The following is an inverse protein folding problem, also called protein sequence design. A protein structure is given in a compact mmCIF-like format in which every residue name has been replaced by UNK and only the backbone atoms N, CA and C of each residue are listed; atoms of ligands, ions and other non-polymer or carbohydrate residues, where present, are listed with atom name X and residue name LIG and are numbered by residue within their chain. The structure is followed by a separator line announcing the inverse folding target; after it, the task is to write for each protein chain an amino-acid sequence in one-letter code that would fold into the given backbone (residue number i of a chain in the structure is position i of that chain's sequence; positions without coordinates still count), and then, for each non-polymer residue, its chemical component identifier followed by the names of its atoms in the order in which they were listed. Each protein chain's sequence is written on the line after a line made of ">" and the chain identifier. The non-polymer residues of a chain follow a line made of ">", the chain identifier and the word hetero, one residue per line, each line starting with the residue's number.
data_IF_248367612893
#
_entry.id   IF_248367612893
#
_cell.length_a   1.000
_cell.length_b   1.000
_cell.length_c   1.000
_cell.angle_alpha   90.00
_cell.angle_beta   90.00
_cell.angle_gamma   90.00
#
_symmetry.space_group_name_H-M   'P 1'
#
loop_
_entity.id
_entity.type
_entity.pdbx_description
1 polymer ?
#
# COMPACT_ATOMS: atom_id res chain seq x y z
N UNK A 1 26.82 -4.28 20.64
CA UNK A 1 25.27 -4.48 21.26
C UNK A 1 24.08 -3.93 20.03
N UNK A 2 24.50 -3.52 18.75
CA UNK A 2 23.23 -3.65 17.86
C UNK A 2 23.03 -4.70 17.46
N UNK A 3 23.94 -5.94 17.21
CA UNK A 3 23.70 -7.35 15.98
C UNK A 3 22.62 -8.06 16.85
N UNK A 4 22.16 -7.71 17.89
CA UNK A 4 21.31 -9.25 18.41
C UNK A 4 19.92 -8.22 18.63
N UNK A 5 19.51 -7.30 17.92
CA UNK A 5 18.63 -6.44 17.88
C UNK A 5 18.17 -6.92 16.57
N UNK A 6 19.05 -6.77 15.26
CA UNK A 6 18.59 -7.52 14.52
C UNK A 6 18.50 -8.76 13.90
N UNK A 7 18.99 -9.75 14.16
CA UNK A 7 18.98 -10.69 14.46
C UNK A 7 17.36 -11.78 14.94
N UNK A 8 16.93 -11.09 14.93
CA UNK A 8 15.16 -11.68 15.51
C UNK A 8 14.45 -11.16 14.31
N UNK A 9 14.30 -9.58 13.99
CA UNK A 9 13.38 -9.08 12.95
C UNK A 9 13.90 -9.71 11.54
N UNK A 10 15.10 -10.57 11.18
CA UNK A 10 15.68 -11.32 9.87
C UNK A 10 14.95 -12.61 10.10
N UNK A 11 15.01 -13.08 11.56
CA UNK A 11 14.31 -14.41 11.58
C UNK A 11 12.40 -14.49 11.96
N UNK A 12 12.38 -13.69 11.26
CA UNK A 12 10.60 -13.70 11.05
C UNK A 12 10.25 -13.60 9.85
N UNK A 13 9.49 -14.42 9.21
CA UNK A 13 9.08 -14.63 7.78
C UNK A 13 7.94 -13.80 7.56
N UNK A 14 8.53 -12.48 6.23
CA UNK A 14 7.96 -11.56 5.86
C UNK A 14 6.57 -11.61 5.52
N UNK A 15 6.12 -13.20 5.29
CA UNK A 15 4.86 -13.16 5.61
C UNK A 15 3.90 -13.35 6.62
N UNK A 16 4.55 -13.15 8.11
CA UNK A 16 3.99 -13.22 9.48
C UNK A 16 3.45 -11.40 9.70
N UNK A 17 4.16 -11.05 8.48
CA UNK A 17 3.63 -9.38 8.61
C UNK A 17 3.34 -8.89 7.57
N UNK A 18 2.18 -9.55 6.91
CA UNK A 18 1.60 -9.15 5.40
C UNK A 18 0.52 -9.45 6.19
N UNK A 19 -0.94 -8.60 5.20
CA UNK A 19 -2.31 -9.36 5.91
C UNK A 19 -2.69 -9.70 4.29
N UNK A 20 -3.37 -11.44 4.47
CA UNK A 20 -3.66 -12.04 3.25
C UNK A 20 -4.52 -12.18 3.22
N UNK A 21 -5.46 -11.83 1.52
CA UNK A 21 -5.28 -11.69 0.55
C UNK A 21 -4.62 -10.23 0.89
N UNK A 22 -3.13 -9.47 0.06
CA UNK A 22 -3.51 -7.93 -0.06
C UNK A 22 -4.34 -7.29 -0.55
N UNK A 23 -4.54 -6.32 -0.11
CA UNK A 23 -5.61 -5.25 -0.95
C UNK A 23 -5.08 -5.05 -1.92
N UNK A 24 -5.64 -4.96 -3.15
CA UNK A 24 -5.14 -4.09 -4.25
C UNK A 24 -5.86 -3.77 -4.76
N UNK A 25 -5.40 -2.66 -5.65
CA UNK A 25 -6.43 -1.91 -6.42
C UNK A 25 -6.18 -1.76 -8.03
N UNK A 26 -7.11 -2.17 -8.73
CA UNK A 26 -6.70 -1.82 -10.72
C UNK A 26 -6.11 -0.62 -11.14
N UNK A 27 -5.26 -0.69 -12.25
CA UNK A 27 -4.98 0.93 -12.58
C UNK A 27 -5.88 1.57 -13.12
N UNK A 28 -7.19 1.21 -13.87
CA UNK A 28 -8.74 1.91 -13.79
C UNK A 28 -8.78 2.65 -12.48
N UNK A 29 -8.44 2.59 -11.18
CA UNK A 29 -9.56 2.50 -9.89
C UNK A 29 -9.03 4.08 -9.97
N UNK A 30 -10.45 4.86 -10.00
CA UNK A 30 -10.02 6.36 -9.57
C UNK A 30 -9.37 6.59 -7.80
N UNK A 31 -8.71 7.45 -7.91
CA UNK A 31 -7.59 7.85 -6.82
C UNK A 31 -8.57 8.18 -5.53
N UNK A 32 -9.45 8.87 -5.74
CA UNK A 32 -10.69 8.90 -4.43
C UNK A 32 -10.99 7.79 -4.11
N UNK A 33 -11.36 6.63 -4.81
CA UNK A 33 -11.50 5.24 -3.84
C UNK A 33 -10.84 4.51 -3.73
N UNK A 34 -9.06 4.51 -3.97
CA UNK A 34 -8.22 3.78 -3.45
C UNK A 34 -8.00 4.76 -2.06
N UNK A 35 -8.22 6.30 -2.13
CA UNK A 35 -8.24 6.64 -0.52
C UNK A 35 -9.23 6.45 0.25
N UNK A 36 -10.25 6.00 -0.05
CA UNK A 36 -11.36 5.42 0.86
C UNK A 36 -10.79 4.23 1.35
N UNK A 37 -10.58 3.55 0.07
CA UNK A 37 -10.26 2.24 0.29
C UNK A 37 -9.10 2.32 1.93
N UNK A 38 -7.81 2.81 0.98
CA UNK A 38 -6.44 2.58 2.48
C UNK A 38 -7.17 3.95 3.66
N UNK A 39 -7.87 4.37 3.89
CA UNK A 39 -8.68 4.70 5.29
C UNK A 39 -9.31 3.53 5.68
N UNK A 40 -10.19 3.03 5.22
CA UNK A 40 -11.54 1.93 5.77
C UNK A 40 -10.22 1.21 6.30
N UNK A 41 -9.11 0.53 5.76
CA UNK A 41 -8.46 -0.08 6.24
C UNK A 41 -7.83 -0.06 6.71
N UNK A 42 -7.34 0.95 7.30
CA UNK A 42 -6.18 1.71 8.28
C UNK A 42 -4.50 1.98 7.14
N UNK A 43 -4.61 1.30 6.09
CA UNK A 43 -3.15 1.31 4.96
C UNK A 43 -2.67 2.67 4.61
N UNK A 44 -1.45 2.58 4.59
CA UNK A 44 -0.57 3.56 4.85
C UNK A 44 -0.18 3.48 2.89
N UNK A 45 -0.37 2.68 2.41
CA UNK A 45 -0.29 2.32 1.06
C UNK A 45 -1.07 1.31 0.46
N UNK A 46 -1.58 1.23 -0.88
CA UNK A 46 -2.27 0.76 -1.66
C UNK A 46 -1.17 0.19 -2.99
N UNK A 47 -0.96 -1.73 -3.00
CA UNK A 47 -0.90 -1.97 -4.24
C UNK A 47 -1.63 -1.94 -5.36
N UNK A 48 -1.15 -1.27 -6.60
CA UNK A 48 -1.86 -0.78 -7.73
C UNK A 48 -1.47 -1.86 -8.79
N UNK A 49 -2.43 -3.43 -9.42
CA UNK A 49 -2.44 -4.11 -10.19
C UNK A 49 -3.01 -3.99 -11.31
N UNK A 50 -2.26 -4.17 -12.85
CA UNK A 50 -2.39 -4.15 -13.95
C UNK A 50 -4.22 -5.33 -13.88
N UNK A 51 -4.75 -5.23 -15.09
CA UNK A 51 -5.89 -6.52 -15.77
C UNK A 51 -5.14 -7.78 -15.61
N UNK A 52 -3.97 -8.01 -15.60
CA UNK A 52 -3.21 -9.42 -15.40
C UNK A 52 -2.84 -10.06 -13.68
N UNK A 53 -3.18 -8.67 -13.12
CA UNK A 53 -2.78 -8.91 -11.80
C UNK A 53 -1.15 -8.83 -11.73
N UNK A 54 -0.46 -8.07 -12.73
CA UNK A 54 1.03 -7.53 -11.91
C UNK A 54 0.91 -6.29 -11.13
N UNK A 55 1.59 -6.15 -10.18
CA UNK A 55 2.02 -5.40 -9.70
C UNK A 55 2.81 -4.37 -10.58
N UNK A 56 2.19 -2.72 -10.83
CA UNK A 56 2.85 -1.98 -11.99
C UNK A 56 2.97 -0.48 -10.80
N UNK A 57 2.67 -0.38 -9.85
CA UNK A 57 3.10 0.71 -8.80
C UNK A 57 2.61 0.74 -7.74
N UNK A 58 2.35 1.92 -6.47
CA UNK A 58 1.82 2.27 -5.52
C UNK A 58 1.73 3.46 -5.08
N UNK A 59 0.02 3.08 -4.50
CA UNK A 59 -0.33 4.82 -4.30
C UNK A 59 -0.21 4.79 -2.64
N UNK A 60 0.11 5.80 -2.35
CA UNK A 60 0.55 6.18 -1.11
C UNK A 60 0.01 7.98 -0.56
N UNK A 61 0.26 8.27 0.50
CA UNK A 61 -0.22 9.68 1.29
C UNK A 61 0.74 10.20 0.57
N UNK A 62 2.25 10.44 0.04
CA UNK A 62 2.56 11.32 -0.91
C UNK A 62 1.80 11.57 -2.34
N UNK A 63 1.43 10.22 -2.84
CA UNK A 63 0.60 10.58 -4.23
C UNK A 63 -0.73 11.35 -3.86
N UNK A 64 -1.29 10.88 -2.83
CA UNK A 64 -2.86 11.60 -2.34
C UNK A 64 -2.85 12.97 -2.23
N UNK A 65 -1.76 13.43 -1.28
CA UNK A 65 -1.38 14.82 -1.18
C UNK A 65 -1.17 15.34 -2.60
N UNK A 66 -0.59 14.59 -2.83
CA UNK A 66 0.20 15.83 -4.23
C UNK A 66 -0.67 16.22 -5.26
N UNK A 67 -1.73 14.54 -5.65
CA UNK A 67 -3.25 14.84 -6.86
C UNK A 67 -4.46 15.43 -5.83
N UNK A 68 -4.77 14.96 -4.83
CA UNK A 68 -5.86 14.97 -4.01
C UNK A 68 -6.56 16.39 -4.69
N UNK A 69 -5.72 17.50 -4.38
CA UNK A 69 -5.83 18.81 -4.50
C UNK A 69 -6.73 19.49 -5.27
N UNK A 70 -6.51 18.76 -6.65
CA UNK A 70 -6.96 18.96 -8.30
C UNK A 70 -8.37 18.08 -8.57
N UNK A 71 -8.98 17.93 -7.35
CA UNK A 71 -10.34 17.05 -7.57
C UNK A 71 -11.35 17.62 -6.69
N UNK A 72 -10.85 18.47 -5.38
CA UNK A 72 -11.58 19.09 -4.61
C UNK A 72 -11.79 20.83 -5.08
N UNK A 73 -10.77 21.12 -5.59
CA UNK A 73 -10.53 22.54 -5.55
C UNK A 73 -11.16 22.41 -7.48
#
# INVERSE_FOLDING_TARGET
>A
MLERSVAWMLSIPAKQLINLPPLTVKTNTPLLKAGALMLTHDLNQIAVVNSDGVLVGVVGHKTMAKHLPRFIL
#
